data_IF_094414209214
#
_entry.id   IF_094414209214
#
_cell.length_a   1.000
_cell.length_b   1.000
_cell.length_c   1.000
_cell.angle_alpha   90.00
_cell.angle_beta   90.00
_cell.angle_gamma   90.00
#
_symmetry.space_group_name_H-M   'P 1'
#
loop_
_entity.id
_entity.type
_entity.pdbx_description
1 polymer ?
#
# COMPACT_ATOMS: atom_id res chain seq x y z
N UNK A 1 2.63 18.16 10.09
CA UNK A 1 4.11 18.60 10.15
C UNK A 1 4.05 20.24 9.17
N UNK A 2 3.89 20.20 8.46
CA UNK A 2 3.75 21.48 7.48
C UNK A 2 2.34 22.40 7.89
N UNK A 3 1.76 21.84 7.92
CA UNK A 3 0.08 22.69 8.04
C UNK A 3 0.46 23.17 9.65
N UNK A 4 0.45 21.96 10.81
CA UNK A 4 0.91 22.04 11.77
C UNK A 4 1.93 23.29 12.70
N UNK A 5 2.88 23.25 12.01
CA UNK A 5 4.14 24.27 11.83
C UNK A 5 3.76 25.43 11.70
N UNK A 6 2.90 25.45 10.19
CA UNK A 6 2.69 26.90 9.79
C UNK A 6 1.56 27.61 10.91
N UNK A 7 1.22 27.54 11.91
CA UNK A 7 0.16 27.98 12.56
C UNK A 7 1.26 28.56 13.46
N UNK A 8 2.09 28.32 13.71
CA UNK A 8 2.77 28.42 15.03
C UNK A 8 4.29 29.23 14.66
N UNK A 9 5.08 28.92 13.55
CA UNK A 9 6.72 29.43 13.16
C UNK A 9 6.34 29.82 11.20
N UNK A 10 7.34 30.84 11.42
CA UNK A 10 7.35 31.12 9.78
C UNK A 10 8.81 31.16 9.85
N UNK A 11 9.62 30.89 8.50
CA UNK A 11 10.84 30.82 8.37
C UNK A 11 11.02 30.59 6.58
N UNK A 12 11.54 31.46 6.31
CA UNK A 12 12.50 30.89 4.46
C UNK A 12 12.27 29.54 4.62
N UNK A 13 11.93 29.26 3.26
CA UNK A 13 12.21 27.45 3.24
C UNK A 13 11.53 26.40 3.89
N UNK A 14 10.61 26.90 4.95
CA UNK A 14 10.37 26.04 5.58
C UNK A 14 9.47 24.72 5.60
N UNK A 15 8.92 24.99 3.83
CA UNK A 15 8.31 23.54 3.21
C UNK A 15 9.11 22.74 2.87
N UNK A 16 10.38 23.18 2.38
CA UNK A 16 11.61 22.31 1.80
C UNK A 16 12.30 21.62 3.07
N UNK A 17 13.08 21.96 4.00
CA UNK A 17 13.07 21.70 5.31
C UNK A 17 12.62 20.63 5.48
N UNK A 18 11.36 20.73 6.08
CA UNK A 18 10.43 20.07 6.65
C UNK A 18 10.05 18.34 5.98
N UNK A 19 10.31 18.88 4.23
CA UNK A 19 10.22 17.62 3.07
C UNK A 19 11.62 16.76 3.04
N UNK A 20 12.78 17.47 3.27
CA UNK A 20 14.00 17.11 3.49
C UNK A 20 14.37 16.43 5.00
N UNK A 21 13.78 16.93 5.79
CA UNK A 21 13.53 16.34 7.30
C UNK A 21 12.56 14.93 7.28
N UNK A 22 11.59 14.93 6.55
CA UNK A 22 10.99 14.05 6.32
C UNK A 22 11.42 12.39 5.61
N UNK A 23 12.44 12.85 4.34
CA UNK A 23 13.01 12.29 3.39
C UNK A 23 14.17 11.50 4.28
N UNK A 24 14.69 11.89 5.58
CA UNK A 24 15.96 11.74 5.97
C UNK A 24 15.10 10.85 7.03
N UNK A 25 14.35 11.07 7.80
CA UNK A 25 13.69 10.16 8.83
C UNK A 25 13.39 8.39 8.54
N UNK A 26 13.70 7.82 9.37
CA UNK A 26 13.61 6.42 8.84
C UNK A 26 12.69 5.55 9.30
N UNK A 27 11.95 6.42 10.30
CA UNK A 27 10.86 5.99 10.83
C UNK A 27 9.91 6.99 10.57
N UNK A 28 9.85 7.70 10.12
CA UNK A 28 8.37 8.51 8.97
C UNK A 28 8.77 8.17 7.27
N UNK A 29 9.36 7.23 6.87
CA UNK A 29 9.41 6.53 5.64
C UNK A 29 8.90 5.39 6.03
N UNK A 30 8.70 4.44 7.25
CA UNK A 30 8.47 3.15 7.09
C UNK A 30 6.73 3.59 7.57
N UNK A 31 6.69 4.22 8.55
CA UNK A 31 5.02 4.57 9.35
C UNK A 31 4.68 5.13 8.11
N UNK A 32 5.08 5.48 7.09
CA UNK A 32 4.08 6.44 5.42
C UNK A 32 3.74 5.63 4.95
N UNK A 33 2.57 4.63 5.20
CA UNK A 33 1.77 4.29 4.38
C UNK A 33 2.18 4.41 3.09
N UNK A 34 2.16 3.69 1.78
CA UNK A 34 2.37 4.11 0.33
C UNK A 34 0.87 4.35 -0.60
N UNK A 35 0.19 5.46 -0.21
CA UNK A 35 -0.97 5.82 -0.68
C UNK A 35 -0.78 6.26 -2.62
N UNK A 36 0.62 6.01 -2.63
CA UNK A 36 0.60 5.94 -4.92
C UNK A 36 -0.21 4.77 -4.82
N UNK A 37 -0.82 4.77 -5.64
CA UNK A 37 -1.27 3.64 -6.63
C UNK A 37 -0.75 2.65 -7.26
N UNK A 38 -0.48 1.04 -6.47
CA UNK A 38 0.40 0.79 -6.91
C UNK A 38 0.53 0.42 -8.40
N UNK A 39 2.00 1.17 -8.86
CA UNK A 39 2.22 1.22 -10.26
C UNK A 39 2.36 0.26 -10.98
N UNK A 40 1.52 -0.51 -11.35
CA UNK A 40 1.77 -1.70 -12.24
C UNK A 40 0.79 -1.42 -13.17
N UNK A 41 0.90 -1.92 -14.44
CA UNK A 41 0.33 -2.00 -15.64
C UNK A 41 -0.38 -3.59 -14.70
N UNK A 42 -1.76 -3.62 -14.73
CA UNK A 42 -2.14 -5.02 -14.80
C UNK A 42 -1.74 -5.79 -15.53
N UNK A 43 -0.64 -7.04 -15.52
CA UNK A 43 -0.79 -7.52 -16.70
C UNK A 43 -1.75 -8.65 -17.31
N UNK A 44 -2.29 -7.55 -18.56
CA UNK A 44 -3.72 -9.11 -19.56
C UNK A 44 -2.92 -10.24 -19.38
N UNK A 45 -3.57 -11.06 -18.64
CA UNK A 45 -3.92 -12.35 -18.23
C UNK A 45 -4.23 -12.39 -19.94
N UNK A 46 -3.24 -13.33 -20.66
CA UNK A 46 -3.76 -13.52 -22.27
C UNK A 46 -5.11 -14.92 -22.01
N UNK A 47 -6.14 -14.44 -22.70
CA UNK A 47 -7.43 -15.71 -22.55
C UNK A 47 -6.67 -16.68 -23.28
N UNK A 48 -7.13 -17.43 -22.50
CA UNK A 48 -6.75 -19.34 -23.22
C UNK A 48 -7.76 -19.48 -24.13
N UNK A 49 -7.02 -20.56 -25.07
CA UNK A 49 -7.20 -20.50 -26.83
C UNK A 49 -8.58 -21.85 -26.66
N UNK A 50 -8.41 -22.40 -25.59
CA UNK A 50 -9.09 -23.55 -25.37
C UNK A 50 -9.57 -24.08 -24.00
N UNK A 51 -10.42 -25.00 -23.65
CA UNK A 51 -11.07 -25.81 -22.10
C UNK A 51 -10.07 -25.65 -21.35
N UNK A 52 -9.83 -25.38 -19.92
CA UNK A 52 -8.92 -25.85 -19.04
C UNK A 52 -7.47 -24.94 -19.59
N UNK A 53 -7.20 -24.31 -20.19
CA UNK A 53 -5.23 -24.16 -20.35
C UNK A 53 -4.93 -23.77 -19.53
N UNK A 54 -5.45 -22.52 -19.19
CA UNK A 54 -5.32 -21.76 -17.48
C UNK A 54 -6.32 -21.69 -16.57
N UNK A 55 -5.61 -22.69 -15.73
CA UNK A 55 -6.23 -23.23 -14.12
C UNK A 55 -5.79 -22.18 -13.29
N UNK A 56 -6.31 -21.13 -12.83
CA UNK A 56 -6.09 -20.35 -11.20
C UNK A 56 -6.25 -21.10 -9.82
N UNK A 57 -5.73 -21.37 -9.11
CA UNK A 57 -6.88 -22.26 -8.22
C UNK A 57 -5.61 -21.32 -6.42
N UNK A 58 -6.65 -20.95 -6.05
CA UNK A 58 -7.09 -20.23 -4.74
C UNK A 58 -6.97 -21.27 -3.24
N UNK A 59 -6.54 -20.66 -2.46
CA UNK A 59 -6.90 -21.45 -0.61
C UNK A 59 -8.16 -20.72 -0.01
N UNK A 60 -8.88 -21.09 0.11
CA UNK A 60 -9.71 -20.35 1.03
C UNK A 60 -9.29 -21.20 2.27
N UNK A 61 -8.70 -19.89 3.26
CA UNK A 61 -8.78 -20.02 5.03
C UNK A 61 -10.06 -19.23 5.67
N UNK A 62 -10.08 -19.77 6.82
CA UNK A 62 -10.98 -19.33 7.88
C UNK A 62 -12.06 -19.94 7.31
N UNK A 63 -12.73 -21.24 6.83
CA UNK A 63 -13.89 -21.92 7.16
C UNK A 63 -14.06 -22.24 8.67
N UNK A 64 -15.66 -22.68 9.12
CA UNK A 64 -15.77 -23.06 10.47
C UNK A 64 -15.55 -24.73 10.25
N UNK A 65 -15.07 -25.27 11.43
CA UNK A 65 -14.42 -26.56 11.26
C UNK A 65 -15.78 -27.79 11.70
N UNK A 66 -15.57 -28.59 10.21
CA UNK A 66 -16.60 -29.08 9.97
C UNK A 66 -17.42 -30.28 11.06
N UNK A 67 -16.90 -30.60 12.12
CA UNK A 67 -17.32 -31.32 13.00
C UNK A 67 -17.56 -30.12 14.25
N UNK A 68 -19.00 -29.49 14.02
CA UNK A 68 -19.89 -29.33 15.35
C UNK A 68 -20.29 -30.92 15.54
N UNK A 69 -19.81 -31.68 17.02
CA UNK A 69 -20.41 -33.06 16.67
C UNK A 69 -21.50 -32.87 17.18
N UNK A 70 -23.07 -33.30 17.10
CA UNK A 70 -24.16 -32.72 17.27
C UNK A 70 -23.92 -33.80 18.75
#
# INVERSE_FOLDING_TARGET
MYQDLRKVYYWNRMKKEIAEFKAKCPNCQQVKVEHQKLGGLSQDISIPTWKCEDLNMDFIVGLPPHSATI
#
